data_IF_386884045788
#
_entry.id   IF_386884045788
#
_cell.length_a   1.000
_cell.length_b   1.000
_cell.length_c   1.000
_cell.angle_alpha   90.00
_cell.angle_beta   90.00
_cell.angle_gamma   90.00
#
_symmetry.space_group_name_H-M   'P 1'
#
loop_
_entity.id
_entity.type
_entity.pdbx_description
1 polymer ?
#
# COMPACT_ATOMS: atom_id res chain seq x y z
N UNK A 1 -9.91 27.62 48.03
CA UNK A 1 -10.06 25.97 48.97
C UNK A 1 -11.32 24.91 47.99
N UNK A 2 -11.68 25.63 47.04
CA UNK A 2 -12.54 25.21 45.98
C UNK A 2 -12.12 24.98 44.88
N UNK A 3 -10.74 24.72 44.39
CA UNK A 3 -9.91 24.20 43.18
C UNK A 3 -9.35 22.74 43.39
N UNK A 4 -9.21 22.94 44.29
CA UNK A 4 -8.53 21.57 45.11
C UNK A 4 -8.80 20.43 45.21
N UNK A 5 -10.44 19.99 45.12
CA UNK A 5 -11.65 18.93 45.27
C UNK A 5 -11.94 18.83 43.94
N UNK A 6 -11.94 19.64 42.96
CA UNK A 6 -12.10 19.34 41.26
C UNK A 6 -10.96 18.78 41.23
N UNK A 7 -9.74 18.68 41.63
CA UNK A 7 -8.96 17.77 40.65
C UNK A 7 -8.77 16.63 41.40
N UNK A 8 -9.04 16.76 42.73
CA UNK A 8 -9.31 14.97 43.18
C UNK A 8 -10.59 14.13 42.99
N UNK A 9 -11.67 14.96 42.48
CA UNK A 9 -12.82 14.35 42.26
C UNK A 9 -12.30 13.51 40.44
N UNK A 10 -11.87 14.83 39.83
CA UNK A 10 -11.41 14.34 38.23
C UNK A 10 -10.70 13.13 38.28
N UNK A 11 -9.50 13.18 39.15
CA UNK A 11 -8.58 12.00 39.42
C UNK A 11 -9.10 10.69 40.07
N UNK A 12 -10.24 10.62 40.65
CA UNK A 12 -10.73 9.61 40.87
C UNK A 12 -11.90 8.99 39.89
N UNK A 13 -12.42 9.86 39.64
CA UNK A 13 -12.94 9.48 38.03
C UNK A 13 -12.48 8.94 37.05
N UNK A 14 -10.70 8.88 36.55
CA UNK A 14 -10.19 8.76 36.08
C UNK A 14 -9.57 7.30 36.66
N UNK A 15 -9.38 6.80 37.95
CA UNK A 15 -9.04 6.02 38.34
C UNK A 15 -10.13 5.23 38.14
N UNK A 16 -11.56 5.24 38.32
CA UNK A 16 -13.05 4.13 38.54
C UNK A 16 -12.64 3.56 37.23
N UNK A 17 -12.68 4.51 36.26
CA UNK A 17 -12.50 4.27 34.82
C UNK A 17 -11.58 2.88 34.10
N UNK A 18 -10.12 3.78 34.81
CA UNK A 18 -9.67 2.43 34.34
C UNK A 18 -9.26 1.07 35.03
N UNK A 19 -10.01 1.07 36.26
CA UNK A 19 -10.50 -0.25 37.00
C UNK A 19 -11.79 -0.81 36.72
N UNK A 20 -12.26 -0.34 35.87
CA UNK A 20 -13.50 -1.30 34.91
C UNK A 20 -13.39 -1.65 33.84
N UNK A 21 -11.92 -1.49 33.14
CA UNK A 21 -11.17 -2.16 31.93
C UNK A 21 -10.61 -3.51 32.77
N UNK A 22 -10.35 -3.66 33.51
CA UNK A 22 -8.99 -4.70 33.62
C UNK A 22 -9.99 -5.81 33.57
N UNK A 23 -11.13 -5.99 33.77
CA UNK A 23 -11.64 -7.79 34.11
C UNK A 23 -11.89 -8.02 32.76
N UNK A 24 -10.79 -8.31 31.01
CA UNK A 24 -11.07 -8.72 30.51
C UNK A 24 -10.11 -9.68 30.01
N UNK A 25 -9.66 -10.33 30.88
CA UNK A 25 -8.12 -11.05 31.07
C UNK A 25 -8.26 -12.44 31.62
N UNK A 26 -9.58 -12.70 31.25
CA UNK A 26 -9.40 -14.16 32.01
C UNK A 26 -10.69 -15.03 30.75
N UNK A 27 -10.09 -15.35 29.83
CA UNK A 27 -10.36 -16.72 28.69
C UNK A 27 -9.48 -16.79 28.04
N UNK A 28 -8.08 -16.98 28.14
CA UNK A 28 -6.69 -16.82 26.59
C UNK A 28 -6.41 -18.22 26.58
N UNK A 29 -7.26 -19.23 27.30
CA UNK A 29 -6.76 -20.72 27.53
C UNK A 29 -7.78 -21.57 26.84
N UNK A 30 -8.63 -22.05 25.37
CA UNK A 30 -9.19 -22.50 25.23
C UNK A 30 -8.83 -22.41 23.60
N UNK A 31 -7.72 -23.71 23.80
CA UNK A 31 -7.18 -24.37 21.95
C UNK A 31 -8.23 -24.57 21.23
N UNK A 32 -8.98 -23.29 20.99
CA UNK A 32 -9.82 -23.56 19.91
C UNK A 32 -9.53 -24.75 18.69
N UNK A 33 -9.85 -25.88 18.76
CA UNK A 33 -9.55 -26.63 17.25
C UNK A 33 -10.86 -26.28 16.21
N UNK A 34 -10.00 -24.89 15.25
CA UNK A 34 -10.33 -25.07 14.04
C UNK A 34 -11.14 -26.00 13.20
N UNK A 35 -12.23 -26.45 13.45
CA UNK A 35 -12.56 -27.51 11.96
C UNK A 35 -11.93 -27.34 10.83
N UNK A 36 -10.61 -28.01 10.20
CA UNK A 36 -10.07 -27.91 9.04
C UNK A 36 -11.09 -27.49 8.08
N UNK A 37 -11.45 -26.36 7.20
CA UNK A 37 -12.16 -26.14 6.20
C UNK A 37 -11.10 -26.60 4.93
N UNK A 38 -10.70 -28.05 4.68
CA UNK A 38 -9.80 -28.58 3.66
C UNK A 38 -10.78 -27.69 2.48
N UNK A 39 -10.22 -26.74 2.23
CA UNK A 39 -10.29 -25.93 0.63
C UNK A 39 -9.66 -27.13 0.03
N UNK A 40 -9.89 -28.35 -0.59
CA UNK A 40 -8.73 -28.61 -1.51
C UNK A 40 -9.13 -27.57 -2.72
N UNK A 41 -8.15 -26.71 -2.92
CA UNK A 41 -7.41 -26.22 -4.03
C UNK A 41 -6.40 -27.15 -4.03
N UNK A 42 -6.77 -27.45 -5.45
CA UNK A 42 -5.07 -28.25 -6.19
C UNK A 42 -4.16 -27.18 -5.98
N UNK A 43 -3.69 -27.36 -4.95
CA UNK A 43 -2.47 -26.78 -4.96
C UNK A 43 -1.15 -27.05 -6.07
N UNK A 44 -1.43 -25.82 -6.78
CA UNK A 44 -0.72 -25.34 -7.97
C UNK A 44 0.77 -24.87 -7.16
N UNK A 45 1.33 -26.02 -7.79
CA UNK A 45 2.94 -25.60 -6.84
C UNK A 45 3.62 -24.61 -7.77
N UNK A 46 3.67 -23.83 -6.97
CA UNK A 46 4.33 -22.51 -7.60
C UNK A 46 5.49 -22.92 -8.13
N UNK A 47 5.60 -22.91 -9.67
CA UNK A 47 6.88 -23.28 -10.39
C UNK A 47 7.98 -22.48 -10.52
N UNK A 48 7.64 -21.04 -10.17
CA UNK A 48 8.73 -19.74 -10.17
C UNK A 48 8.59 -19.37 -8.15
N UNK A 49 9.68 -19.15 -7.81
CA UNK A 49 10.35 -18.90 -6.47
C UNK A 49 9.79 -18.19 -6.48
N UNK A 50 8.91 -17.83 -4.88
CA UNK A 50 7.79 -17.09 -4.63
C UNK A 50 8.21 -16.80 -3.39
N UNK A 51 8.76 -14.96 -2.64
CA UNK A 51 8.48 -14.97 -1.28
C UNK A 51 7.07 -14.25 -1.07
N UNK A 52 6.48 -14.65 0.18
CA UNK A 52 5.11 -14.29 0.49
C UNK A 52 5.33 -13.66 2.27
N UNK A 53 4.68 -12.76 2.58
CA UNK A 53 4.50 -12.10 3.74
C UNK A 53 2.75 -11.90 3.93
N UNK A 54 2.37 -12.61 5.22
CA UNK A 54 0.51 -12.98 5.48
C UNK A 54 0.51 -13.19 6.65
N UNK A 55 -0.60 -12.96 6.85
CA UNK A 55 -0.94 -12.94 8.31
C UNK A 55 -0.29 -12.99 9.36
N UNK A 56 -0.13 -13.52 10.76
CA UNK A 56 0.71 -12.96 11.65
C UNK A 56 2.08 -12.67 11.57
N UNK A 57 2.58 -13.27 10.26
CA UNK A 57 3.83 -12.50 9.78
C UNK A 57 4.39 -11.24 9.35
N UNK A 58 2.42 -10.76 8.84
CA UNK A 58 2.55 -9.31 8.63
C UNK A 58 2.66 -8.47 9.26
N UNK A 59 1.67 -9.05 10.47
CA UNK A 59 1.07 -8.28 11.20
C UNK A 59 2.32 -8.10 12.47
N UNK A 60 3.31 -8.92 12.79
CA UNK A 60 4.04 -8.76 13.62
C UNK A 60 5.00 -7.82 13.44
N UNK A 61 5.54 -7.70 12.02
CA UNK A 61 6.55 -6.46 11.16
C UNK A 61 6.61 -5.24 11.89
N UNK A 62 4.90 -4.85 12.42
CA UNK A 62 4.61 -3.60 13.09
C UNK A 62 5.33 -2.06 12.07
N UNK A 63 5.50 -2.75 10.79
CA UNK A 63 5.75 -1.70 9.62
C UNK A 63 5.26 -0.68 9.08
N UNK A 64 5.14 0.40 8.94
CA UNK A 64 4.69 1.49 8.24
C UNK A 64 3.43 1.73 6.86
N UNK A 65 4.50 1.15 6.09
CA UNK A 65 4.09 0.78 4.66
C UNK A 65 4.78 -0.57 4.08
N UNK A 66 3.91 -0.75 3.19
CA UNK A 66 4.20 -2.48 2.42
C UNK A 66 5.90 -2.28 1.92
N UNK A 67 6.25 -0.90 1.32
CA UNK A 67 7.77 -0.92 1.37
C UNK A 67 8.91 -1.22 2.49
N UNK A 68 8.52 -1.36 3.74
CA UNK A 68 9.24 -1.44 5.09
C UNK A 68 8.89 -2.87 4.62
N UNK A 69 7.84 -3.53 4.86
CA UNK A 69 7.70 -5.18 4.56
C UNK A 69 7.96 -6.00 3.59
N UNK A 70 8.51 -5.36 2.28
CA UNK A 70 9.04 -5.83 1.42
C UNK A 70 10.82 -5.99 1.51
N UNK A 71 11.18 -4.96 2.16
CA UNK A 71 12.78 -4.94 3.01
C UNK A 71 13.28 -6.69 3.57
N UNK A 72 12.09 -7.20 3.41
CA UNK A 72 12.40 -8.73 4.17
C UNK A 72 12.73 -9.84 2.87
N UNK A 73 12.44 -9.62 2.22
CA UNK A 73 12.23 -10.68 1.11
C UNK A 73 13.83 -10.44 0.39
N UNK A 74 14.43 -11.33 -0.20
CA UNK A 74 15.96 -12.23 -0.54
C UNK A 74 15.86 -11.67 -1.85
N UNK A 75 16.73 -10.54 -2.44
CA UNK A 75 17.03 -9.70 -3.81
C UNK A 75 15.99 -8.44 -3.66
N UNK A 76 15.98 -8.16 -2.67
CA UNK A 76 15.14 -7.10 -2.89
C UNK A 76 15.65 -5.79 -2.52
N UNK A 77 16.16 -4.92 -3.21
CA UNK A 77 16.43 -3.53 -2.71
C UNK A 77 15.19 -2.28 -2.56
N UNK A 78 15.44 -1.62 -1.38
CA UNK A 78 14.04 -0.12 -1.71
C UNK A 78 15.48 0.78 -1.31
N UNK A 79 15.25 1.83 -2.04
CA UNK A 79 15.27 3.46 -2.19
C UNK A 79 14.47 4.05 -1.09
N UNK A 80 15.54 4.63 -0.27
CA UNK A 80 13.92 5.29 0.53
C UNK A 80 14.94 6.84 -0.13
N UNK A 81 13.93 8.02 0.06
CA UNK A 81 14.28 9.36 -0.64
C UNK A 81 13.93 10.03 0.50
N UNK A 82 13.55 9.38 2.25
CA UNK A 82 13.00 10.69 2.77
C UNK A 82 12.88 10.31 4.33
N UNK A 83 12.78 8.91 4.49
CA UNK A 83 12.45 8.27 5.36
C UNK A 83 11.37 7.70 5.89
N UNK A 84 10.65 8.31 7.08
CA UNK A 84 9.15 7.50 7.02
C UNK A 84 8.00 7.70 5.96
N UNK A 85 8.01 8.91 5.83
CA UNK A 85 7.59 9.22 4.57
C UNK A 85 8.01 9.64 2.92
N UNK A 86 8.92 9.50 3.05
CA UNK A 86 9.87 9.75 1.64
C UNK A 86 9.51 8.09 0.63
N UNK A 87 9.38 8.98 -0.63
CA UNK A 87 9.16 7.86 -1.68
C UNK A 87 9.92 7.11 -2.27
N UNK A 88 9.46 5.73 -1.41
CA UNK A 88 9.94 4.20 -1.50
C UNK A 88 10.03 3.22 -2.99
N UNK A 89 10.91 3.20 -3.46
CA UNK A 89 10.78 2.51 -4.71
C UNK A 89 11.75 1.14 -4.41
N UNK A 90 11.08 0.27 -5.20
CA UNK A 90 11.68 -1.30 -5.04
C UNK A 90 12.60 -1.14 -6.36
N UNK A 91 14.09 -1.87 -6.10
CA UNK A 91 14.70 -2.87 -7.38
C UNK A 91 14.67 -4.15 -7.08
N UNK A 92 14.68 -5.20 -7.66
CA UNK A 92 14.39 -6.71 -7.27
C UNK A 92 15.24 -6.82 -8.66
N UNK A 93 16.38 -7.85 -7.92
CA UNK A 93 17.90 -8.60 -8.38
C UNK A 93 18.58 -7.25 -9.62
N UNK A 94 18.64 -6.08 -8.78
CA UNK A 94 19.67 -5.08 -9.92
C UNK A 94 19.17 -4.22 -11.19
N UNK A 95 17.54 -5.18 -11.14
CA UNK A 95 17.05 -5.06 -13.11
C UNK A 95 16.51 -3.52 -13.28
N UNK A 96 16.41 -2.83 -11.97
CA UNK A 96 16.26 -1.24 -12.11
C UNK A 96 14.53 -1.26 -11.79
N UNK A 97 14.26 -0.12 -11.32
CA UNK A 97 12.91 0.10 -10.72
C UNK A 97 11.57 0.48 -11.54
N UNK A 98 12.02 0.69 -13.29
CA UNK A 98 10.85 0.53 -13.78
C UNK A 98 10.60 -0.69 -14.79
N UNK A 99 11.67 -1.51 -14.14
CA UNK A 99 11.02 -3.52 -14.16
C UNK A 99 10.37 -3.89 -13.70
N UNK A 100 9.53 -3.41 -12.66
CA UNK A 100 9.05 -4.22 -11.54
C UNK A 100 7.40 -3.71 -11.62
N UNK A 101 6.91 -4.82 -11.86
CA UNK A 101 4.94 -4.56 -11.75
C UNK A 101 4.57 -4.79 -10.75
N UNK A 102 3.94 -3.56 -10.46
CA UNK A 102 2.99 -3.78 -8.58
C UNK A 102 1.70 -4.18 -8.88
N UNK A 103 0.89 -4.77 -8.75
CA UNK A 103 -0.36 -5.63 -8.55
C UNK A 103 -1.02 -5.05 -7.35
N UNK A 104 -2.08 -4.35 -7.66
CA UNK A 104 -2.88 -4.37 -6.43
C UNK A 104 -4.28 -5.25 -6.23
N UNK A 105 -4.88 -6.15 -6.17
CA UNK A 105 -5.92 -7.18 -5.72
C UNK A 105 -6.02 -7.65 -7.65
N UNK A 106 -4.78 -7.82 -8.04
CA UNK A 106 -4.34 -8.04 -9.12
C UNK A 106 -4.46 -7.85 -10.30
N UNK A 107 -5.01 -6.45 -10.38
CA UNK A 107 -4.74 -5.37 -11.12
C UNK A 107 -3.54 -4.15 -11.05
N UNK A 108 -2.78 -4.05 -12.24
CA UNK A 108 -1.55 -3.39 -11.99
C UNK A 108 -1.73 -2.23 -12.01
N UNK A 109 -0.76 -1.46 -10.93
CA UNK A 109 -0.74 -0.22 -10.90
C UNK A 109 0.21 0.65 -11.75
N UNK A 110 -0.78 1.13 -12.57
CA UNK A 110 0.51 2.15 -13.32
C UNK A 110 0.94 3.79 -12.77
N UNK A 111 1.99 4.43 -13.55
CA UNK A 111 2.39 5.36 -13.61
C UNK A 111 3.17 6.14 -14.64
N UNK A 112 2.00 6.67 -15.70
CA UNK A 112 2.62 7.32 -16.83
C UNK A 112 3.71 8.42 -16.80
N UNK A 113 4.42 8.83 -15.64
CA UNK A 113 5.30 10.06 -15.45
C UNK A 113 6.50 9.57 -15.58
N UNK A 114 6.90 8.31 -14.85
CA UNK A 114 8.18 7.91 -14.82
C UNK A 114 8.19 6.14 -14.78
N UNK A 115 6.99 4.95 -14.69
CA UNK A 115 7.02 3.87 -14.28
C UNK A 115 7.32 3.10 -13.21
N UNK A 116 7.63 4.12 -12.20
CA UNK A 116 7.72 3.53 -10.61
C UNK A 116 6.73 3.87 -9.72
N UNK A 117 6.25 2.82 -9.30
CA UNK A 117 5.19 3.12 -8.22
C UNK A 117 5.71 3.31 -6.92
N UNK A 118 5.55 4.24 -5.68
CA UNK A 118 5.65 4.55 -4.51
C UNK A 118 5.12 3.70 -3.90
N UNK A 119 5.55 2.49 -3.09
CA UNK A 119 5.49 1.05 -2.07
C UNK A 119 4.94 2.09 -0.60
N UNK A 120 5.61 3.17 -0.30
CA UNK A 120 5.92 4.18 0.82
C UNK A 120 3.76 4.09 1.00
N UNK A 121 3.10 4.06 -0.05
CA UNK A 121 1.87 4.76 -0.09
C UNK A 121 0.52 3.96 0.03
N UNK A 122 1.05 2.43 -0.13
CA UNK A 122 0.44 1.45 0.67
C UNK A 122 0.89 1.36 2.34
N UNK A 123 -0.57 1.29 2.80
CA UNK A 123 -0.49 0.63 4.20
C UNK A 123 -0.74 -0.95 4.37
N UNK A 124 0.02 -1.25 5.64
CA UNK A 124 -0.32 -3.02 5.99
C UNK A 124 -1.55 -3.38 6.51
N UNK A 125 -2.16 -1.98 7.29
CA UNK A 125 -2.92 -2.70 8.16
C UNK A 125 -4.79 -3.46 7.46
N UNK A 126 -4.72 -3.14 5.79
CA UNK A 126 -5.58 -3.52 5.42
C UNK A 126 -5.11 -4.64 4.49
N UNK A 127 -3.70 -5.33 4.17
CA UNK A 127 -3.09 -5.97 3.67
C UNK A 127 -3.45 -7.44 4.59
N UNK A 128 -3.58 -8.44 3.68
CA UNK A 128 -4.02 -9.65 4.04
C UNK A 128 -2.46 -10.62 3.67
N UNK A 129 -1.90 -10.21 2.26
CA UNK A 129 -0.88 -10.64 1.43
C UNK A 129 0.11 -9.50 0.57
N UNK A 130 1.26 -10.13 0.71
CA UNK A 130 2.09 -8.93 0.06
C UNK A 130 3.21 -10.19 -0.55
N UNK A 131 3.30 -10.37 -1.71
CA UNK A 131 3.62 -11.60 -2.85
C UNK A 131 4.72 -10.86 -3.27
N UNK A 132 6.11 -11.52 -3.67
CA UNK A 132 6.99 -11.12 -4.47
C UNK A 132 7.15 -12.37 -5.53
N UNK A 133 7.30 -12.44 -6.45
CA UNK A 133 7.61 -13.44 -7.94
C UNK A 133 8.97 -12.57 -8.63
N UNK A 134 9.79 -13.66 -8.64
CA UNK A 134 11.30 -13.62 -9.67
C UNK A 134 10.68 -13.57 -10.91
N UNK A 135 9.44 -12.71 -11.81
CA UNK A 135 9.40 -12.71 -12.64
C UNK A 135 7.62 -12.46 -12.83
N UNK A 136 6.84 -13.54 -13.64
CA UNK A 136 5.47 -13.38 -13.46
C UNK A 136 4.89 -14.56 -12.42
N UNK A 137 3.92 -14.82 -12.10
CA UNK A 137 3.13 -15.51 -11.39
C UNK A 137 3.12 -16.95 -11.99
N UNK A 138 3.05 -18.47 -11.79
CA UNK A 138 3.45 -19.77 -12.30
C UNK A 138 1.73 -20.12 -13.07
N UNK A 139 0.52 -19.00 -12.33
CA UNK A 139 -0.52 -19.57 -13.29
C UNK A 139 -0.61 -18.85 -14.03
N UNK A 140 -1.42 -19.43 -15.10
CA UNK A 140 -1.34 -19.23 -16.95
C UNK A 140 -2.82 -18.63 -16.46
N UNK A 141 -3.77 -18.77 -15.72
CA UNK A 141 -5.09 -18.13 -15.45
C UNK A 141 -5.24 -16.44 -14.99
N UNK A 142 -4.59 -15.42 -16.22
CA UNK A 142 -4.34 -13.92 -15.42
C UNK A 142 -4.18 -12.89 -16.80
N UNK A 143 -4.27 -11.96 -16.50
CA UNK A 143 -4.59 -11.00 -17.41
C UNK A 143 -2.89 -10.84 -18.48
N UNK A 144 -3.26 -10.37 -20.05
CA UNK A 144 -1.94 -10.07 -20.32
C UNK A 144 -1.02 -9.87 -20.15
N UNK A 145 -0.96 -8.35 -19.59
CA UNK A 145 -0.05 -7.25 -18.75
C UNK A 145 0.80 -8.17 -17.65
N UNK A 146 0.55 -8.77 -16.82
CA UNK A 146 0.88 -10.06 -15.53
C UNK A 146 2.13 -10.55 -16.74
N UNK A 147 2.04 -10.83 -17.86
CA UNK A 147 3.51 -11.46 -18.18
C UNK A 147 4.59 -10.81 -18.35
N UNK A 148 4.52 -9.30 -18.60
CA UNK A 148 4.68 -8.33 -19.17
C UNK A 148 6.26 -7.80 -18.21
N UNK A 149 6.56 -8.73 -16.86
CA UNK A 149 7.20 -7.64 -15.73
C UNK A 149 8.67 -8.90 -15.41
N UNK A 150 9.54 -7.93 -15.32
CA UNK A 150 10.78 -9.04 -15.18
C UNK A 150 10.80 -9.57 -13.64
N UNK A 151 10.37 -9.08 -12.89
CA UNK A 151 9.62 -9.19 -10.90
C UNK A 151 8.48 -8.26 -11.13
N UNK A 152 8.24 -9.02 -9.91
CA UNK A 152 6.40 -8.84 -9.77
C UNK A 152 5.75 -8.54 -8.39
N UNK A 153 5.32 -7.42 -7.85
CA UNK A 153 4.85 -7.44 -6.42
C UNK A 153 3.15 -7.28 -6.27
N UNK A 154 2.70 -8.29 -6.21
CA UNK A 154 1.37 -8.21 -5.31
C UNK A 154 1.13 -8.07 -4.31
N UNK A 155 -0.30 -7.18 -4.26
CA UNK A 155 -0.22 -6.40 -2.79
C UNK A 155 -2.05 -6.94 -2.94
N UNK A 156 -2.18 -7.61 -1.49
CA UNK A 156 -3.30 -8.77 -1.78
C UNK A 156 -4.38 -8.10 -0.58
N UNK A 157 -4.82 -7.46 -0.74
CA UNK A 157 -5.73 -6.58 0.30
C UNK A 157 -6.54 -7.72 1.14
N UNK A 158 -7.42 -7.35 2.31
CA UNK A 158 -7.79 -8.45 3.17
C UNK A 158 -9.77 -8.54 2.81
N UNK A 159 -9.75 -9.48 2.40
CA UNK A 159 -11.63 -10.11 2.25
C UNK A 159 -11.95 -10.10 3.48
N UNK A 160 -13.34 -9.68 3.62
CA UNK A 160 -13.51 -9.56 4.65
C UNK A 160 -14.25 -11.22 5.27
N UNK A 161 -14.58 -11.79 6.36
CA UNK A 161 -14.91 -13.16 6.34
C UNK A 161 -15.33 -12.78 8.00
N UNK A 162 -16.24 -13.75 8.11
CA UNK A 162 -17.47 -13.56 9.05
C UNK A 162 -17.65 -14.61 9.83
N UNK A 163 -17.78 -15.19 10.82
CA UNK A 163 -18.27 -16.31 11.63
C UNK A 163 -19.82 -15.91 11.80
N UNK A 164 -20.69 -17.24 11.69
CA UNK A 164 -22.24 -17.03 11.84
C UNK A 164 -22.58 -16.44 13.20
N UNK A 165 -21.53 -16.13 14.29
CA UNK A 165 -22.38 -15.24 15.35
C UNK A 165 -22.33 -13.35 14.67
N UNK A 166 -21.21 -13.00 13.79
CA UNK A 166 -21.21 -11.87 14.09
C UNK A 166 -21.06 -11.15 12.37
N UNK A 167 -21.77 -9.73 12.34
CA UNK A 167 -22.05 -9.22 11.16
C UNK A 167 -21.14 -8.34 10.67
N UNK A 168 -19.97 -8.36 11.69
CA UNK A 168 -18.89 -6.71 11.82
C UNK A 168 -17.88 -7.28 12.32
N UNK A 169 -16.48 -6.71 12.14
CA UNK A 169 -15.67 -6.67 12.22
C UNK A 169 -15.12 -5.32 12.51
N UNK A 170 -14.47 -4.95 13.76
CA UNK A 170 -13.52 -3.47 14.13
C UNK A 170 -12.22 -3.45 14.02
N UNK A 171 -11.26 -3.30 13.99
CA UNK A 171 -10.31 -2.97 14.05
C UNK A 171 -9.38 -1.70 14.37
N UNK A 172 -9.00 -1.30 15.46
CA UNK A 172 -8.50 0.72 15.34
C UNK A 172 -7.10 0.29 16.40
N UNK A 173 -5.82 0.81 15.41
CA UNK A 173 -5.02 0.83 15.37
C UNK A 173 -4.31 1.59 15.70
N UNK A 174 -3.03 1.86 16.88
CA UNK A 174 -2.44 3.35 16.73
C UNK A 174 -0.96 2.89 17.10
N UNK A 175 0.13 3.38 16.36
CA UNK A 175 1.79 3.50 15.85
C UNK A 175 1.75 4.26 16.30
N UNK A 176 3.25 4.89 17.18
CA UNK A 176 3.63 5.82 17.26
C UNK A 176 5.27 5.55 17.56
N UNK A 177 5.80 6.66 17.41
CA UNK A 177 7.31 5.92 17.54
C UNK A 177 8.52 7.49 17.03
N UNK A 178 9.43 6.71 16.90
CA UNK A 178 10.36 8.08 16.71
C UNK A 178 10.15 9.15 15.61
N UNK A 179 10.58 9.98 15.86
CA UNK A 179 10.14 11.91 14.96
C UNK A 179 8.95 11.94 14.83
N UNK A 180 8.70 12.01 15.98
CA UNK A 180 7.09 12.37 16.47
C UNK A 180 5.69 11.78 15.80
N UNK A 181 5.90 10.43 15.30
CA UNK A 181 5.02 9.82 14.54
C UNK A 181 3.44 9.34 15.49
N UNK A 182 2.14 9.74 14.78
CA UNK A 182 1.35 9.50 14.94
C UNK A 182 0.91 9.02 13.95
N UNK A 183 0.31 7.85 14.28
CA UNK A 183 -0.49 6.54 12.77
C UNK A 183 -1.20 6.06 13.49
N UNK A 184 -2.79 7.04 13.65
CA UNK A 184 -4.02 6.29 13.71
C UNK A 184 -4.45 5.29 12.66
N UNK A 185 -4.80 4.04 12.57
CA UNK A 185 -6.03 3.53 11.70
C UNK A 185 -7.21 2.82 12.26
N UNK A 186 -8.32 2.77 10.97
CA UNK A 186 -9.42 1.86 11.62
C UNK A 186 -9.76 1.29 10.36
N UNK A 187 -10.13 -0.11 10.81
CA UNK A 187 -10.54 -1.44 9.75
C UNK A 187 -11.78 -1.56 10.27
N UNK A 188 -12.88 -0.96 9.67
CA UNK A 188 -14.28 -1.48 10.05
C UNK A 188 -14.40 -2.56 8.39
N UNK A 189 -15.68 -3.74 8.83
CA UNK A 189 -15.59 -4.59 7.73
C UNK A 189 -17.35 -5.00 8.35
N UNK A 190 -18.07 -5.04 7.30
CA UNK A 190 -19.91 -5.59 7.84
C UNK A 190 -20.04 -6.53 6.67
N UNK A 191 -20.83 -7.64 7.27
CA UNK A 191 -21.41 -8.54 6.05
C UNK A 191 -23.08 -7.68 6.07
N UNK A 192 -22.82 -7.24 4.59
CA UNK A 192 -24.29 -7.24 3.81
C UNK A 192 -25.64 -7.90 3.71
N UNK A 193 -24.88 -8.94 3.26
CA UNK A 193 -25.82 -10.20 2.84
C UNK A 193 -25.07 -11.59 3.30
N UNK A 194 -25.80 -12.87 3.09
CA UNK A 194 -24.92 -14.13 3.10
C UNK A 194 -24.42 -13.71 2.00
N UNK A 195 -23.96 -13.29 0.77
CA UNK A 195 -23.25 -12.98 -0.05
C UNK A 195 -22.47 -12.05 -0.35
N UNK A 196 -22.60 -10.84 0.14
CA UNK A 196 -21.96 -9.59 0.17
C UNK A 196 -21.74 -8.87 1.47
N UNK A 197 -20.54 -8.85 0.82
CA UNK A 197 -19.74 -7.93 2.59
C UNK A 197 -19.25 -6.52 1.78
N UNK A 198 -19.05 -5.26 3.00
CA UNK A 198 -18.06 -4.24 2.71
C UNK A 198 -16.99 -3.84 3.64
N UNK A 199 -16.07 -3.04 3.43
CA UNK A 199 -15.36 -3.22 4.27
C UNK A 199 -15.03 -1.37 3.87
N UNK A 200 -14.36 -1.27 5.27
CA UNK A 200 -13.50 0.61 4.99
C UNK A 200 -12.29 0.65 5.68
N UNK A 201 -11.21 0.94 5.55
CA UNK A 201 -10.18 1.55 5.91
C UNK A 201 -9.80 2.76 5.93
N UNK A 202 -9.16 3.05 7.10
CA UNK A 202 -8.61 4.37 7.12
C UNK A 202 -7.06 4.70 7.88
N UNK A 203 -6.49 5.41 7.70
CA UNK A 203 -5.26 5.53 8.16
C UNK A 203 -4.89 7.00 8.05
N UNK A 204 -4.53 7.90 9.39
CA UNK A 204 -3.43 8.70 9.18
C UNK A 204 -2.29 9.04 9.66
N UNK A 205 -1.50 9.50 8.70
CA UNK A 205 0.36 9.49 9.07
C UNK A 205 0.50 11.06 9.47
N UNK A 206 1.07 11.30 10.75
CA UNK A 206 1.51 12.47 10.93
C UNK A 206 3.06 12.17 11.50
N UNK A 207 4.17 12.60 11.09
CA UNK A 207 5.62 12.91 11.84
C UNK A 207 6.19 14.11 11.43
N UNK A 208 7.14 14.59 12.37
CA UNK A 208 7.89 15.42 11.98
C UNK A 208 8.94 15.46 11.39
N UNK A 209 9.40 14.31 11.33
CA UNK A 209 10.73 13.62 10.60
C UNK A 209 11.90 14.56 11.38
N UNK A 210 12.09 14.76 11.99
CA UNK A 210 13.05 16.06 13.04
C UNK A 210 13.78 14.98 13.64
N UNK A 211 15.42 14.83 13.40
CA UNK A 211 16.02 13.91 14.63
C UNK A 211 17.90 14.80 14.63
N UNK A 212 17.98 14.83 15.57
CA UNK A 212 19.77 14.89 15.90
C UNK A 212 20.92 13.99 14.97
N UNK A 213 21.75 14.32 14.54
CA UNK A 213 22.62 13.79 14.04
C UNK A 213 24.12 14.78 13.80
N UNK A 214 24.94 13.81 14.79
CA UNK A 214 26.69 14.45 14.59
C UNK A 214 27.46 13.92 13.10
N UNK A 215 28.22 15.63 12.40
CA UNK A 215 29.04 15.21 11.28
C UNK A 215 30.04 16.00 12.09
N UNK A 216 31.17 15.83 11.04
CA UNK A 216 32.83 15.95 11.61
C UNK A 216 32.60 17.71 10.56
N UNK A 217 33.62 18.18 10.96
CA UNK A 217 33.31 20.06 10.42
C UNK A 217 34.89 19.85 10.00
N UNK A 218 35.38 20.41 9.22
CA UNK A 218 36.63 21.27 8.68
C UNK A 218 36.98 21.63 10.40
N UNK A 219 38.60 21.15 9.95
CA UNK A 219 39.37 20.98 12.02
C UNK A 219 38.96 20.63 12.44
N UNK A 220 38.57 19.29 12.04
CA UNK A 220 38.90 17.53 12.90
C UNK A 220 37.49 17.74 14.20
N UNK A 221 36.77 18.32 14.46
CA UNK A 221 35.71 17.95 15.60
C UNK A 221 34.31 17.33 14.88
N UNK A 222 33.65 16.77 15.93
CA UNK A 222 32.54 17.00 15.62
C UNK A 222 31.37 18.03 16.37
N UNK A 223 30.13 17.92 15.52
CA UNK A 223 29.25 19.12 15.64
C UNK A 223 28.01 18.09 15.49
N UNK A 224 27.21 18.72 16.15
CA UNK A 224 25.41 18.37 16.04
C UNK A 224 24.39 19.20 15.25
N UNK A 225 24.01 18.45 14.81
CA UNK A 225 22.93 19.65 13.85
C UNK A 225 21.27 18.56 14.26
N UNK A 226 20.21 19.44 13.81
CA UNK A 226 18.58 19.01 13.64
C UNK A 226 18.57 19.05 11.63
N UNK A 227 18.41 17.64 11.58
CA UNK A 227 17.73 17.15 9.99
C UNK A 227 16.45 17.92 10.28
N UNK A 228 16.20 18.34 9.46
CA UNK A 228 14.70 18.70 9.62
C UNK A 228 14.01 18.93 7.70
N UNK A 229 12.78 19.24 7.22
CA UNK A 229 11.89 18.74 6.29
C UNK A 229 11.70 17.15 6.12
N UNK A 230 11.94 16.28 6.75
CA UNK A 230 11.56 15.34 6.81
C UNK A 230 10.31 14.24 7.21
N UNK A 231 9.39 16.23 6.96
CA UNK A 231 7.60 15.72 7.81
C UNK A 231 6.95 15.11 6.93
N UNK A 232 6.38 14.32 7.48
CA UNK A 232 4.67 14.04 6.38
C UNK A 232 3.93 14.07 7.07
N UNK A 233 2.42 14.82 6.57
CA UNK A 233 1.10 14.66 6.31
C UNK A 233 0.35 14.19 5.78
N UNK A 234 -0.35 12.73 5.94
CA UNK A 234 -1.01 12.16 4.91
C UNK A 234 -2.19 11.70 5.17
N UNK A 235 -3.03 11.05 4.46
CA UNK A 235 -4.04 10.37 4.92
C UNK A 235 -4.69 9.03 3.83
N UNK A 236 -4.83 8.47 3.97
CA UNK A 236 -5.15 7.28 3.50
C UNK A 236 -6.86 7.10 3.72
N UNK A 237 -7.36 6.20 2.35
CA UNK A 237 -8.62 5.77 2.59
C UNK A 237 -8.83 4.41 1.61
N UNK A 238 -9.73 3.96 2.02
CA UNK A 238 -10.00 2.00 1.30
C UNK A 238 -11.28 2.07 1.30
N UNK A 239 -12.29 1.72 0.80
CA UNK A 239 -13.37 1.14 0.14
C UNK A 239 -14.16 -0.11 -0.18
N UNK A 240 -14.21 -1.08 0.26
CA UNK A 240 -14.63 -2.53 -0.51
C UNK A 240 -15.35 -3.14 -0.63
N UNK A 241 -16.42 -3.65 -2.14
CA UNK A 241 -17.52 -4.27 -1.97
C UNK A 241 -17.14 -5.44 -2.59
N UNK A 242 -17.39 -6.65 -1.82
CA UNK A 242 -16.97 -7.88 -2.49
C UNK A 242 -18.10 -8.83 -2.26
N UNK A 243 -18.34 -9.44 -3.44
CA UNK A 243 -19.42 -10.41 -3.73
C UNK A 243 -19.05 -11.79 -3.64
N UNK A 244 -20.20 -12.78 -3.58
CA UNK A 244 -19.93 -14.24 -3.74
C UNK A 244 -20.95 -14.89 -4.74
N UNK A 245 -20.58 -15.06 -5.87
CA UNK A 245 -21.24 -15.81 -6.37
C UNK A 245 -21.46 -17.10 -6.74
N UNK A 246 -22.83 -18.13 -7.46
CA UNK A 246 -22.24 -19.57 -7.88
C UNK A 246 -20.96 -19.60 -8.50
N UNK A 247 -19.86 -20.43 -7.98
CA UNK A 247 -18.44 -20.81 -8.82
C UNK A 247 -18.27 -19.35 -9.25
N UNK A 248 -17.63 -18.45 -8.19
CA UNK A 248 -17.11 -17.03 -8.82
C UNK A 248 -17.25 -16.38 -7.31
N UNK A 249 -16.63 -14.90 -7.97
CA UNK A 249 -17.38 -13.49 -6.93
C UNK A 249 -16.69 -12.19 -7.92
N UNK A 250 -17.17 -11.46 -7.47
CA UNK A 250 -17.12 -9.84 -7.58
C UNK A 250 -16.07 -9.28 -6.57
N UNK A 251 -15.27 -8.25 -6.79
CA UNK A 251 -15.24 -7.67 -5.76
C UNK A 251 -15.08 -6.03 -6.90
N UNK A 252 -15.15 -4.83 -5.83
CA UNK A 252 -14.92 -3.30 -6.34
C UNK A 252 -14.26 -2.63 -5.30
N UNK A 253 -13.49 -1.90 -5.50
CA UNK A 253 -12.71 -0.99 -4.27
C UNK A 253 -12.33 0.76 -4.92
N UNK A 254 -12.48 1.03 -4.14
CA UNK A 254 -11.64 2.83 -4.17
C UNK A 254 -10.80 2.89 -3.04
N UNK A 255 -9.45 3.20 -3.67
CA UNK A 255 -8.48 3.76 -2.76
C UNK A 255 -8.64 5.18 -2.71
N UNK A 256 -7.92 6.25 -2.08
CA UNK A 256 -7.41 7.25 -2.13
C UNK A 256 -6.29 7.29 -1.40
N UNK A 257 -5.51 8.25 -1.63
CA UNK A 257 -4.20 8.90 -0.91
C UNK A 257 -4.15 10.34 -1.31
N UNK A 258 -3.72 11.07 -0.04
CA UNK A 258 -3.59 12.46 0.17
C UNK A 258 -2.43 12.45 0.88
N UNK A 259 -1.12 13.50 0.48
CA UNK A 259 -0.27 13.61 1.13
C UNK A 259 0.83 14.71 1.04
N UNK A 260 0.92 15.51 1.93
CA UNK A 260 1.97 16.74 1.71
C UNK A 260 3.32 16.21 2.82
N UNK A 261 4.25 16.14 2.05
CA UNK A 261 5.93 16.38 2.59
C UNK A 261 6.95 16.79 2.15
N UNK A 262 7.80 16.27 2.86
CA UNK A 262 8.98 17.15 3.18
C UNK A 262 10.28 16.63 2.42
N UNK A 263 11.10 16.51 1.80
CA UNK A 263 12.36 15.65 1.31
C UNK A 263 13.21 16.67 1.85
N UNK A 264 14.46 16.02 2.83
CA UNK A 264 14.90 16.45 3.60
C UNK A 264 16.81 16.83 2.45
N UNK A 265 16.43 16.25 1.37
CA UNK A 265 17.52 15.82 0.62
C UNK A 265 19.13 14.82 1.25
N UNK A 266 19.93 15.74 0.42
CA UNK A 266 21.74 14.55 1.31
C UNK A 266 22.01 15.71 2.21
N UNK A 267 22.80 14.77 3.01
CA UNK A 267 23.78 15.46 3.95
C UNK A 267 25.13 15.68 3.07
N UNK A 268 25.39 16.98 2.76
CA UNK A 268 26.68 17.42 1.91
C UNK A 268 27.08 18.64 2.49
N UNK A 269 28.46 17.90 3.18
CA UNK A 269 29.35 19.37 3.53
C UNK A 269 28.72 20.87 3.68
N UNK A 270 28.32 20.71 5.11
CA UNK A 270 27.73 22.02 5.50
C UNK A 270 26.32 22.37 5.33
N UNK A 271 25.70 21.42 4.57
CA UNK A 271 24.28 21.35 3.78
C UNK A 271 23.84 20.14 3.82
N UNK A 272 22.55 20.24 4.97
CA UNK A 272 21.75 19.61 5.22
C UNK A 272 20.05 20.05 5.39
N UNK A 273 19.87 20.81 4.92
CA UNK A 273 18.70 21.24 4.79
C UNK A 273 18.14 21.64 3.75
N UNK A 274 17.50 20.97 3.42
CA UNK A 274 16.92 21.17 1.54
C UNK A 274 15.05 21.88 2.06
N UNK A 275 14.62 22.25 1.48
CA UNK A 275 12.94 23.20 1.53
C UNK A 275 12.38 22.36 0.42
N UNK A 276 12.53 21.32 -0.41
CA UNK A 276 11.86 20.26 -0.78
C UNK A 276 10.63 19.76 -0.72
N UNK A 277 9.57 19.82 -0.97
CA UNK A 277 7.84 19.50 -0.89
C UNK A 277 7.90 18.64 -1.85
N UNK A 278 6.67 17.77 -1.23
CA UNK A 278 5.45 17.43 -2.72
C UNK A 278 4.42 17.35 -1.79
N UNK A 279 3.58 17.36 -2.96
CA UNK A 279 2.04 17.37 -2.77
C UNK A 279 1.30 15.37 -3.52
N UNK A 280 1.27 15.06 -3.25
CA UNK A 280 0.59 13.82 -3.97
C UNK A 280 -0.87 13.79 -3.47
N UNK A 281 -1.63 13.56 -4.74
CA UNK A 281 -3.26 13.08 -4.63
C UNK A 281 -3.42 12.03 -4.96
N UNK A 282 -3.87 10.48 -5.06
CA UNK A 282 -4.15 9.24 -5.89
C UNK A 282 -5.49 9.04 -5.57
N UNK A 283 -6.27 8.32 -6.60
CA UNK A 283 -7.52 7.97 -6.86
C UNK A 283 -7.36 6.96 -7.30
N UNK A 284 -7.88 5.50 -7.34
CA UNK A 284 -8.04 4.43 -8.05
C UNK A 284 -9.42 4.04 -7.52
N UNK A 285 -10.25 3.61 -8.58
CA UNK A 285 -11.47 2.85 -8.54
C UNK A 285 -11.28 1.40 -9.73
N UNK A 286 -11.29 0.16 -9.17
CA UNK A 286 -11.37 -0.59 -9.51
C UNK A 286 -11.87 -1.92 -9.35
N UNK A 287 -12.26 -2.90 -10.50
CA UNK A 287 -13.27 -3.95 -10.18
C UNK A 287 -12.96 -5.00 -11.02
N UNK A 288 -13.18 -6.19 -10.13
CA UNK A 288 -12.89 -7.92 -10.94
C UNK A 288 -13.87 -8.47 -10.75
N UNK A 289 -14.12 -9.12 -11.20
CA UNK A 289 -15.51 -10.37 -11.87
C UNK A 289 -14.74 -11.48 -12.09
N UNK A 290 -14.93 -12.81 -11.69
CA UNK A 290 -13.96 -14.20 -11.74
C UNK A 290 -15.74 -15.10 -11.48
N UNK A 291 -15.78 -16.05 -12.80
CA UNK A 291 -16.55 -17.08 -13.16
C UNK A 291 -16.04 -18.31 -13.91
N UNK A 292 -16.22 -19.36 -12.85
CA UNK A 292 -15.99 -20.77 -13.70
C UNK A 292 -17.57 -21.21 -13.49
N UNK A 293 -17.28 -21.08 -14.81
CA UNK A 293 -18.36 -22.14 -15.83
C UNK A 293 -18.14 -24.13 -15.99
N UNK A 294 -18.88 -24.23 -14.72
CA UNK A 294 -18.06 -25.71 -14.76
C UNK A 294 -16.77 -25.89 -14.54
N UNK A 295 -16.16 -27.49 -15.15
CA UNK A 295 -14.88 -27.09 -14.88
C UNK A 295 -14.24 -26.61 -16.45
N UNK A 296 -14.32 -26.61 -17.25
CA UNK A 296 -13.71 -26.83 -18.48
C UNK A 296 -13.63 -24.72 -18.87
N UNK A 297 -14.51 -23.80 -18.53
CA UNK A 297 -14.61 -22.59 -18.60
C UNK A 297 -14.81 -21.66 -17.67
N UNK A 298 -13.28 -20.86 -17.53
CA UNK A 298 -13.36 -19.37 -16.40
C UNK A 298 -13.44 -18.08 -17.20
N UNK A 299 -13.96 -17.28 -16.78
CA UNK A 299 -14.33 -15.68 -17.09
C UNK A 299 -13.74 -15.01 -15.91
N UNK A 300 -12.41 -14.42 -16.36
CA UNK A 300 -12.04 -13.02 -15.50
C UNK A 300 -12.36 -11.48 -16.20
N UNK A 301 -12.82 -10.49 -15.53
CA UNK A 301 -13.01 -9.71 -16.18
C UNK A 301 -12.44 -8.61 -15.07
N UNK A 302 -11.06 -7.43 -15.45
CA UNK A 302 -11.21 -6.32 -14.90
C UNK A 302 -11.12 -5.35 -15.30
N UNK A 303 -11.11 -4.08 -14.82
CA UNK A 303 -11.63 -2.43 -14.95
C UNK A 303 -11.05 -1.90 -13.90
N UNK A 304 -10.00 -0.79 -14.09
CA UNK A 304 -9.62 0.34 -13.55
C UNK A 304 -9.50 1.65 -13.73
N UNK A 305 -10.06 2.32 -13.11
CA UNK A 305 -9.79 4.17 -13.67
C UNK A 305 -8.61 4.78 -12.22
N UNK A 306 -7.65 5.46 -12.79
CA UNK A 306 -6.96 6.16 -12.10
C UNK A 306 -6.85 7.12 -12.39
N UNK A 307 -6.89 8.04 -11.56
CA UNK A 307 -6.14 9.77 -11.43
C UNK A 307 -5.10 9.97 -10.17
N UNK A 308 -4.15 10.41 -10.58
CA UNK A 308 -2.72 10.55 -9.76
C UNK A 308 -2.53 12.27 -10.27
N UNK A 309 -2.21 12.91 -9.07
CA UNK A 309 -1.40 14.26 -8.97
C UNK A 309 -0.41 14.52 -8.63
N UNK A 310 0.43 14.68 -8.76
CA UNK A 310 2.13 14.98 -8.02
C UNK A 310 2.28 16.64 -8.13
N UNK A 311 2.74 17.82 -7.04
CA UNK A 311 3.11 19.00 -7.41
C UNK A 311 4.48 18.71 -6.60
N UNK A 312 5.31 18.91 -7.32
CA UNK A 312 6.80 18.83 -6.54
C UNK A 312 7.62 20.48 -6.52
N UNK A 313 7.99 20.86 -5.48
CA UNK A 313 8.79 21.94 -5.39
C UNK A 313 10.13 21.74 -4.70
N UNK A 314 11.14 22.16 -5.77
CA UNK A 314 12.62 22.12 -5.09
C UNK A 314 13.04 24.04 -5.28
N UNK A 315 12.03 24.65 -3.83
CA UNK A 315 13.22 26.28 -4.22
C UNK A 315 14.24 26.26 -3.40
N UNK A 316 15.29 26.61 -4.41
CA UNK A 316 16.59 27.10 -4.18
C UNK A 316 16.66 28.78 -3.59
N UNK A 317 15.78 29.54 -3.80
CA UNK A 317 16.00 30.91 -3.62
C UNK A 317 16.81 31.21 -2.36
N UNK A 318 17.60 30.45 -1.32
CA UNK A 318 18.30 30.41 -0.48
C UNK A 318 20.30 30.01 -1.19
N UNK A 319 20.19 29.70 -2.64
CA UNK A 319 21.17 29.48 -2.79
C UNK A 319 21.50 29.85 -4.42
N UNK A 320 22.50 30.80 -4.84
CA UNK A 320 22.53 30.78 -6.27
C UNK A 320 22.79 30.16 -7.15
N UNK A 321 23.32 28.74 -6.97
CA UNK A 321 23.74 28.16 -7.59
C UNK A 321 22.68 26.57 -7.88
N UNK A 322 21.66 26.88 -7.38
CA UNK A 322 20.64 25.52 -7.23
C UNK A 322 19.42 26.33 -8.33
N UNK A 323 19.01 24.81 -9.36
CA UNK A 323 17.65 25.18 -10.11
C UNK A 323 16.51 25.08 -9.59
N UNK A 324 15.82 26.01 -9.60
CA UNK A 324 14.20 26.34 -8.98
C UNK A 324 13.48 25.01 -9.75
N UNK A 325 13.31 24.03 -9.27
CA UNK A 325 11.75 23.21 -9.91
C UNK A 325 10.49 23.46 -9.06
N UNK A 326 9.74 23.57 -10.02
CA UNK A 326 8.14 23.75 -9.82
C UNK A 326 7.08 23.34 -10.33
N UNK A 327 7.21 21.65 -10.51
CA UNK A 327 7.01 20.87 -11.55
C UNK A 327 5.40 19.97 -10.94
N UNK A 328 4.00 20.30 -11.72
CA UNK A 328 2.61 19.74 -11.64
C UNK A 328 2.61 18.66 -12.46
N UNK A 329 2.33 17.34 -11.90
CA UNK A 329 1.78 16.14 -13.46
C UNK A 329 0.29 16.12 -12.76
N UNK A 330 -0.04 15.34 -13.77
CA UNK A 330 -1.90 15.26 -13.51
C UNK A 330 -2.05 14.15 -14.76
N UNK A 331 -1.99 12.85 -14.09
CA UNK A 331 -2.33 11.36 -14.96
C UNK A 331 -3.73 11.40 -14.81
N UNK A 332 -3.93 10.38 -16.07
CA UNK A 332 -5.67 9.39 -15.80
C UNK A 332 -5.11 8.18 -16.39
N UNK A 333 -5.50 7.20 -16.00
CA UNK A 333 -5.50 5.69 -16.62
C UNK A 333 -7.06 5.04 -16.62
N UNK A 334 -7.07 4.33 -17.84
CA UNK A 334 -8.25 2.94 -17.54
C UNK A 334 -7.95 2.10 -18.09
N UNK A 335 -8.27 1.31 -17.66
CA UNK A 335 -7.79 -0.47 -18.09
C UNK A 335 -8.59 -1.07 -17.96
N UNK A 336 -8.92 -2.13 -18.81
CA UNK A 336 -9.67 -2.86 -18.84
C UNK A 336 -8.52 -3.87 -19.35
N UNK A 337 -9.19 -5.42 -19.16
CA UNK A 337 -8.45 -6.78 -19.52
C UNK A 337 -9.88 -7.77 -19.53
N UNK A 338 -9.30 -8.68 -20.25
CA UNK A 338 -10.50 -9.75 -19.94
C UNK A 338 -9.81 -11.24 -20.43
N UNK A 339 -9.55 -12.38 -20.04
CA UNK A 339 -8.86 -13.57 -19.62
C UNK A 339 -9.73 -14.76 -19.70
N UNK A 340 -9.62 -15.45 -20.33
CA UNK A 340 -10.44 -17.07 -20.40
C UNK A 340 -9.71 -18.04 -20.60
N UNK A 341 -9.86 -18.42 -19.45
CA UNK A 341 -9.36 -20.40 -19.59
C UNK A 341 -10.32 -20.98 -19.72
N UNK A 342 -9.66 -22.04 -20.74
CA UNK A 342 -10.23 -23.16 -21.40
C UNK A 342 -9.79 -24.57 -20.89
N UNK A 343 -10.31 -25.21 -20.29
CA UNK A 343 -9.75 -26.72 -20.10
C UNK A 343 -9.88 -27.64 -21.06
N UNK A 344 -9.05 -28.09 -22.20
CA UNK A 344 -9.56 -28.96 -23.30
C UNK A 344 -9.31 -30.50 -22.29
N UNK A 345 -8.07 -30.87 -21.72
CA UNK A 345 -8.23 -31.70 -20.78
C UNK A 345 -7.63 -31.53 -19.60
N UNK A 346 -7.97 -32.83 -18.48
CA UNK A 346 -7.72 -32.80 -17.60
C UNK A 346 -6.03 -32.08 -17.01
N UNK A 347 -5.60 -31.88 -18.00
CA UNK A 347 -3.92 -31.66 -17.83
C UNK A 347 -3.32 -30.59 -18.77
N UNK A 348 -4.70 -30.10 -19.54
CA UNK A 348 -4.12 -29.15 -20.31
C UNK A 348 -4.86 -27.89 -20.91
N UNK A 349 -4.72 -27.20 -19.91
CA UNK A 349 -5.30 -25.16 -20.36
C UNK A 349 -4.92 -24.52 -20.90
N UNK A 350 -5.50 -23.93 -21.67
CA UNK A 350 -4.96 -22.37 -22.50
C UNK A 350 -6.25 -21.52 -22.01
N UNK A 351 -5.19 -20.38 -21.91
CA UNK A 351 -5.36 -19.33 -21.67
C UNK A 351 -5.35 -18.32 -22.54
N UNK A 352 -6.34 -17.66 -23.31
CA UNK A 352 -6.53 -16.36 -23.53
C UNK A 352 -6.99 -14.83 -22.82
N UNK A 353 -5.92 -14.26 -23.00
CA UNK A 353 -5.92 -12.84 -22.43
C UNK A 353 -6.49 -11.76 -23.57
N UNK A 354 -7.12 -10.82 -23.40
CA UNK A 354 -6.49 -9.40 -23.74
C UNK A 354 -6.87 -7.91 -23.14
N UNK A 355 -5.64 -7.20 -23.33
CA UNK A 355 -5.70 -6.16 -22.23
C UNK A 355 -6.21 -4.53 -23.04
N UNK A 356 -6.75 -3.87 -22.89
CA UNK A 356 -7.05 -2.55 -22.94
C UNK A 356 -6.46 -1.10 -21.88
N UNK A 357 -5.21 -0.12 -21.97
CA UNK A 357 -5.21 0.53 -21.64
C UNK A 357 -4.53 2.14 -22.35
N UNK A 358 -4.99 3.16 -21.59
CA UNK A 358 -5.36 4.13 -21.84
C UNK A 358 -4.93 4.92 -20.96
N UNK A 359 -3.90 5.66 -21.10
CA UNK A 359 -3.33 6.80 -20.29
C UNK A 359 -3.04 8.18 -20.90
N UNK A 360 -3.53 9.33 -20.56
CA UNK A 360 -3.13 10.72 -20.14
C UNK A 360 -2.33 10.99 -19.34
N UNK A 361 -1.20 12.01 -19.74
CA UNK A 361 -0.44 12.83 -18.89
C UNK A 361 -0.54 14.18 -19.00
N UNK A 362 -0.63 15.11 -18.39
CA UNK A 362 -0.58 16.52 -18.08
C UNK A 362 0.42 16.87 -17.29
N UNK A 363 1.60 17.79 -17.71
CA UNK A 363 2.84 18.52 -17.00
C UNK A 363 2.81 20.06 -17.23
N UNK A 364 2.92 20.58 -16.68
CA UNK A 364 3.37 22.16 -16.80
C UNK A 364 4.71 22.41 -17.30
N UNK A 365 5.11 21.27 -17.82
CA UNK A 365 6.65 21.50 -18.75
C UNK A 365 6.14 22.02 -19.67
N UNK A 366 6.34 23.38 -20.13
CA UNK A 366 6.10 23.88 -21.71
C UNK A 366 6.54 23.19 -23.28
N UNK A 367 7.86 22.43 -23.22
CA UNK A 367 8.27 22.32 -24.46
C UNK A 367 7.87 21.23 -24.74
N UNK A 368 7.19 20.13 -24.18
CA UNK A 368 6.77 18.52 -24.98
C UNK A 368 5.31 18.35 -25.24
N UNK A 369 4.57 17.91 -25.84
CA UNK A 369 3.35 17.45 -25.93
C UNK A 369 2.94 16.52 -25.11
N UNK A 370 1.72 16.81 -24.49
CA UNK A 370 1.26 15.71 -23.57
C UNK A 370 0.96 14.81 -23.92
N UNK A 371 1.87 13.56 -23.65
CA UNK A 371 1.91 12.07 -24.31
C UNK A 371 0.32 11.56 -23.96
N UNK A 372 -0.30 11.01 -24.67
CA UNK A 372 -1.60 10.06 -24.53
C UNK A 372 -0.50 9.02 -25.39
N UNK A 373 -1.08 7.78 -24.59
CA UNK A 373 -0.43 6.20 -25.09
C UNK A 373 -2.06 5.36 -25.05
N UNK A 374 -2.15 4.29 -26.03
CA UNK A 374 -3.42 3.87 -26.11
C UNK A 374 -2.04 2.20 -26.17
N UNK A 375 -2.77 1.23 -25.77
CA UNK A 375 -1.80 -0.01 -25.48
C UNK A 375 -2.84 -1.01 -25.41
#
# INVERSE_FOLDING_TARGET
MFGQIYFRVLGIGCFLSMALLSSAQSKLDSLHHLNEVVVTARINKEVIPVQSLSGDKLEKLAAHSVADAIRYFSGVQIKDYGGIGGLKTVNIRSMGTNHVGVYYDGIELGNAQNGVIDLGRFSLDNMEAVTLYNGQKSAIFQPAKDFGSAGSIYLQSRTPVFREDRAYHVKATFKTGSFGVVNPSLLWEQKLSENVSASLSTEYMYTTGKYKFTYAVDGGYDTTAVRRNGDVNALRAEGGLYGKIKSGYWRTKAYFYNSERGYPGAVVRNRFSHEDRQWDTNFFFQSSFKKDFGDVYSLLLNAKYAYDYLHYLADPQKEEATMYVNNTYRQQEVYLSMANRVTLFPFWDINISADYQWNKLNANLTDFPYPRRNT
#
